data_IF_197158611794
#
_entry.id   IF_197158611794
#
_cell.length_a   1.000
_cell.length_b   1.000
_cell.length_c   1.000
_cell.angle_alpha   90.00
_cell.angle_beta   90.00
_cell.angle_gamma   90.00
#
_symmetry.space_group_name_H-M   'P 1'
#
loop_
_entity.id
_entity.type
_entity.pdbx_description
1 polymer ?
#
# COMPACT_ATOMS: atom_id res chain seq x y z
N UNK A 1 10.11 -28.21 -16.03
CA UNK A 1 11.54 -28.71 -15.00
C UNK A 1 11.08 -27.95 -13.63
N UNK A 2 10.43 -29.42 -13.19
CA UNK A 2 11.43 -30.04 -12.23
C UNK A 2 12.63 -29.34 -11.75
N UNK A 3 12.73 -28.96 -10.36
CA UNK A 3 12.98 -30.32 -9.59
C UNK A 3 11.77 -29.89 -7.86
N UNK A 4 11.23 -31.44 -7.40
CA UNK A 4 10.92 -31.48 -5.82
C UNK A 4 12.53 -32.11 -5.08
N UNK A 5 12.14 -32.39 -4.22
CA UNK A 5 12.95 -32.99 -3.12
C UNK A 5 13.58 -31.81 -2.17
N UNK A 6 13.68 -32.12 -0.74
CA UNK A 6 13.25 -33.28 0.32
C UNK A 6 12.71 -32.79 1.57
N UNK A 7 11.53 -33.43 2.12
CA UNK A 7 11.26 -33.03 3.20
C UNK A 7 11.50 -34.25 3.83
N UNK A 8 12.94 -34.04 4.75
CA UNK A 8 13.56 -34.60 5.25
C UNK A 8 12.38 -33.89 6.87
N UNK A 9 11.36 -34.29 7.36
CA UNK A 9 10.75 -34.98 8.42
C UNK A 9 11.44 -35.97 9.10
N UNK A 10 12.17 -35.94 10.10
CA UNK A 10 12.90 -36.84 11.20
C UNK A 10 13.40 -35.81 11.86
N UNK A 11 12.91 -35.19 13.22
CA UNK A 11 13.91 -35.00 14.47
C UNK A 11 12.68 -35.32 15.10
N UNK A 12 13.85 -36.50 15.87
CA UNK A 12 12.78 -37.60 16.96
C UNK A 12 12.80 -36.68 18.20
N UNK A 13 11.68 -37.66 18.73
CA UNK A 13 10.72 -36.70 20.18
C UNK A 13 11.65 -36.73 21.28
N UNK A 14 12.05 -35.77 21.98
CA UNK A 14 12.50 -35.63 23.23
C UNK A 14 11.74 -34.24 24.03
N UNK A 15 11.22 -34.38 25.01
CA UNK A 15 10.22 -32.93 25.55
C UNK A 15 10.49 -32.31 26.02
N UNK A 16 10.45 -30.76 24.93
CA UNK A 16 10.43 -29.67 25.39
C UNK A 16 8.94 -29.06 25.51
N UNK A 17 8.25 -28.82 26.73
CA UNK A 17 6.87 -27.84 27.13
C UNK A 17 6.94 -26.99 25.88
N UNK A 18 5.87 -27.40 25.22
CA UNK A 18 5.29 -26.41 23.34
C UNK A 18 5.41 -25.26 23.74
N UNK A 19 6.98 -24.19 23.87
CA UNK A 19 6.54 -22.91 23.17
C UNK A 19 6.51 -22.95 21.93
N UNK A 20 5.25 -23.56 21.77
CA UNK A 20 4.52 -23.05 20.17
C UNK A 20 4.45 -21.34 20.03
N UNK A 21 5.52 -20.68 20.31
CA UNK A 21 5.49 -19.19 19.68
C UNK A 21 4.52 -19.41 18.15
N UNK A 22 3.48 -19.27 18.23
CA UNK A 22 2.50 -19.36 16.93
C UNK A 22 3.07 -18.10 16.42
N UNK A 23 3.76 -18.32 15.03
CA UNK A 23 4.22 -17.61 14.03
C UNK A 23 2.04 -16.94 13.73
N UNK A 24 2.65 -15.85 14.52
CA UNK A 24 1.27 -14.98 14.12
C UNK A 24 1.07 -14.78 12.73
N UNK A 25 0.04 -15.31 12.01
CA UNK A 25 -0.15 -14.91 10.35
C UNK A 25 -0.15 -13.53 10.49
N UNK A 26 1.24 -13.52 9.71
CA UNK A 26 1.17 -11.66 10.10
C UNK A 26 0.40 -11.41 8.44
N UNK A 27 -0.47 -10.22 8.58
CA UNK A 27 -1.17 -9.78 7.48
C UNK A 27 -2.30 -11.05 7.23
N UNK A 28 -3.49 -10.78 7.65
CA UNK A 28 -4.72 -10.73 7.00
C UNK A 28 -4.94 -9.24 6.16
N UNK A 29 -4.44 -8.69 6.14
CA UNK A 29 -4.37 -7.56 5.59
C UNK A 29 -4.38 -7.86 3.48
N UNK A 30 -5.62 -7.57 2.77
CA UNK A 30 -6.24 -8.01 1.79
C UNK A 30 -5.25 -7.43 0.89
N UNK A 31 -5.29 -7.30 -1.05
CA UNK A 31 -4.37 -7.00 -1.41
C UNK A 31 -4.57 -5.27 -1.83
N UNK A 32 -3.85 -4.76 -2.04
CA UNK A 32 -3.79 -2.99 -1.84
C UNK A 32 -4.85 -2.67 -3.71
N UNK A 33 -5.75 -2.08 -3.02
CA UNK A 33 -6.45 -1.79 -4.04
C UNK A 33 -7.14 -0.35 -4.25
N UNK A 34 -7.45 0.21 -5.14
CA UNK A 34 -8.24 1.03 -5.50
C UNK A 34 -9.74 1.31 -4.95
N UNK A 35 -10.54 1.50 -4.22
CA UNK A 35 -11.50 1.98 -3.65
C UNK A 35 -12.70 2.79 -4.43
N UNK A 36 -11.66 4.33 -4.90
CA UNK A 36 -11.84 5.27 -5.50
C UNK A 36 -10.91 5.61 -5.96
N UNK A 37 -11.53 5.54 -7.64
CA UNK A 37 -10.07 6.62 -8.98
C UNK A 37 -10.13 8.05 -9.35
N UNK A 38 -9.62 8.37 -9.39
CA UNK A 38 -9.51 10.31 -10.07
C UNK A 38 -10.46 9.85 -11.22
N UNK A 39 -11.40 10.29 -11.34
CA UNK A 39 -12.17 10.93 -12.84
C UNK A 39 -12.19 12.84 -13.20
N UNK A 40 -12.06 12.14 -14.55
CA UNK A 40 -12.00 13.60 -15.64
C UNK A 40 -12.83 14.48 -14.70
N UNK A 41 -12.38 15.77 -14.48
CA UNK A 41 -12.83 17.18 -14.04
C UNK A 41 -12.61 18.43 -14.85
N UNK A 42 -13.33 19.25 -15.40
CA UNK A 42 -13.54 20.55 -16.03
C UNK A 42 -13.22 21.47 -14.51
N UNK A 43 -12.57 22.75 -14.75
CA UNK A 43 -12.21 23.67 -13.83
C UNK A 43 -12.20 25.19 -14.45
N UNK A 44 -12.92 25.93 -13.62
CA UNK A 44 -12.52 27.34 -14.55
C UNK A 44 -10.93 27.56 -13.74
N UNK A 45 -10.14 28.58 -14.41
CA UNK A 45 -9.29 29.22 -14.32
C UNK A 45 -9.00 29.74 -12.74
N UNK A 46 -8.55 29.41 -12.30
CA UNK A 46 -8.44 30.36 -10.36
C UNK A 46 -9.35 29.31 -9.06
N UNK A 47 -10.12 28.49 -10.29
CA UNK A 47 -11.20 27.39 -9.26
C UNK A 47 -9.94 26.35 -8.47
N UNK A 48 -10.33 26.16 -7.10
CA UNK A 48 -9.03 24.67 -6.25
C UNK A 48 -10.20 23.95 -6.77
N UNK A 49 -9.47 22.77 -7.12
CA UNK A 49 -9.90 21.25 -7.59
C UNK A 49 -9.52 20.67 -7.01
N UNK A 50 -10.46 19.09 -6.66
CA UNK A 50 -9.39 18.29 -5.61
C UNK A 50 -9.32 17.01 -6.82
N UNK A 51 -8.93 15.73 -6.99
CA UNK A 51 -8.89 14.87 -7.58
C UNK A 51 -8.93 13.83 -6.25
N UNK A 52 -10.28 12.99 -6.25
CA UNK A 52 -10.37 11.79 -5.18
C UNK A 52 -9.55 10.85 -5.48
N UNK A 53 -8.81 10.21 -4.83
CA UNK A 53 -8.31 8.99 -4.38
C UNK A 53 -8.32 8.18 -3.14
N UNK A 54 -8.64 7.02 -3.43
CA UNK A 54 -8.81 6.05 -1.81
C UNK A 54 -8.38 4.73 -2.34
N UNK A 55 -7.06 4.30 -1.56
CA UNK A 55 -6.56 2.86 -1.82
C UNK A 55 -7.03 2.15 -0.24
N UNK A 56 -7.40 0.61 -0.73
CA UNK A 56 -8.10 0.01 0.76
C UNK A 56 -6.56 -1.06 0.90
N UNK A 57 -6.28 -1.40 1.73
CA UNK A 57 -4.88 -2.05 2.25
C UNK A 57 -3.63 -1.40 1.97
N UNK A 58 -3.79 -0.22 2.15
CA UNK A 58 -2.39 0.49 1.27
C UNK A 58 -1.47 -0.01 1.68
N UNK A 59 -0.21 -0.62 1.40
CA UNK A 59 1.22 -1.35 2.00
C UNK A 59 1.97 -0.60 1.14
N UNK A 60 2.18 0.42 0.48
CA UNK A 60 3.25 1.40 -0.16
C UNK A 60 3.26 2.63 0.03
N UNK A 61 4.15 3.55 -0.52
CA UNK A 61 3.66 5.08 -0.74
C UNK A 61 2.74 5.22 -2.11
N UNK A 62 2.31 6.93 -1.26
CA UNK A 62 1.06 6.61 -2.76
C UNK A 62 1.73 8.09 -3.21
N UNK A 63 1.39 8.54 -4.52
CA UNK A 63 2.11 9.32 -4.94
C UNK A 63 1.07 9.57 -6.71
N UNK A 64 1.27 11.14 -6.84
CA UNK A 64 0.53 11.71 -7.73
C UNK A 64 1.20 12.06 -8.68
N UNK A 65 0.92 11.52 -10.55
CA UNK A 65 1.59 12.07 -11.48
C UNK A 65 0.96 12.66 -11.82
N UNK A 66 1.56 13.65 -12.62
CA UNK A 66 1.10 15.09 -14.31
C UNK A 66 2.03 14.37 -15.12
N UNK A 67 1.43 14.31 -16.29
CA UNK A 67 1.60 14.29 -17.52
C UNK A 67 3.28 12.95 -17.60
N UNK A 68 3.10 11.85 -16.64
CA UNK A 68 4.50 10.88 -16.82
C UNK A 68 4.95 11.41 -15.60
N UNK A 69 4.92 12.73 -15.17
CA UNK A 69 6.06 13.19 -14.11
C UNK A 69 5.32 12.75 -12.48
N UNK A 70 5.91 12.13 -12.00
CA UNK A 70 5.79 11.80 -9.95
C UNK A 70 5.81 13.57 -9.37
N UNK A 71 4.86 13.81 -8.73
CA UNK A 71 4.63 15.22 -7.54
C UNK A 71 5.58 14.75 -6.44
N UNK A 72 6.03 13.52 -6.30
CA UNK A 72 6.25 13.29 -4.83
C UNK A 72 5.67 12.19 -3.88
N UNK A 73 6.18 11.89 -3.33
CA UNK A 73 5.34 10.89 -1.55
C UNK A 73 4.55 11.92 -0.35
N UNK A 74 5.57 12.96 -0.30
CA UNK A 74 5.32 13.89 0.63
C UNK A 74 4.17 14.42 0.70
N UNK A 75 2.89 14.65 1.34
CA UNK A 75 1.36 15.63 1.46
C UNK A 75 1.50 16.81 1.21
N UNK A 76 2.75 17.53 1.18
CA UNK A 76 3.06 18.77 1.16
C UNK A 76 3.21 19.08 -0.25
N UNK A 77 3.97 18.44 -0.95
CA UNK A 77 4.81 18.05 -2.38
C UNK A 77 5.23 19.04 -2.49
N UNK A 78 6.29 19.13 -1.55
CA UNK A 78 7.54 20.46 -1.68
C UNK A 78 8.49 20.81 -2.74
N UNK A 79 8.19 22.17 -3.17
CA UNK A 79 8.31 22.32 -4.94
C UNK A 79 7.08 23.00 -5.73
N UNK A 80 6.29 22.10 -4.85
CA UNK A 80 4.58 22.75 -6.09
C UNK A 80 3.78 22.95 -5.32
N UNK A 81 4.48 24.68 -5.20
CA UNK A 81 3.70 25.51 -4.12
C UNK A 81 1.81 25.56 -4.70
N UNK A 82 1.09 24.93 -5.34
CA UNK A 82 -0.63 24.60 -5.60
C UNK A 82 -1.01 23.43 -5.26
N UNK A 83 0.09 22.43 -4.95
CA UNK A 83 -0.37 20.75 -4.87
C UNK A 83 0.05 20.69 -3.59
N UNK A 84 -1.37 20.32 -2.88
CA UNK A 84 -0.66 19.31 -1.50
C UNK A 84 -1.84 18.16 -2.04
N UNK A 85 -1.67 17.36 -1.08
CA UNK A 85 -2.61 15.67 -0.95
C UNK A 85 -2.96 16.04 0.48
N UNK A 86 -4.75 15.85 0.44
CA UNK A 86 -5.22 16.66 1.63
C UNK A 86 -6.21 14.83 2.15
N UNK A 87 -6.58 14.72 3.03
CA UNK A 87 -7.06 13.47 3.88
C UNK A 87 -5.86 12.65 4.68
N UNK A 88 -6.53 11.72 4.85
CA UNK A 88 -5.63 10.44 6.02
C UNK A 88 -5.33 9.30 5.62
N UNK A 89 -4.58 8.47 6.14
CA UNK A 89 -4.05 7.19 5.35
C UNK A 89 -4.61 6.42 6.12
N UNK A 90 -5.98 6.83 7.12
CA UNK A 90 -6.54 5.57 7.47
C UNK A 90 -8.24 5.84 7.55
N UNK A 91 -8.66 6.86 6.71
CA UNK A 91 -10.06 6.86 6.33
C UNK A 91 -10.05 6.25 4.26
#
# INVERSE_FOLDING_TARGET
MMWPLSNVVLLLLSATPILLLEALPEAAFGEQSFIREPSNQIAIRGEHVTLPCRVVNKKGELQWTRDGFGLGVERNLTGFSRYHMIGSDEE
#
